data_IF_790515542510
#
_entry.id   IF_790515542510
#
_cell.length_a   1.000
_cell.length_b   1.000
_cell.length_c   1.000
_cell.angle_alpha   90.00
_cell.angle_beta   90.00
_cell.angle_gamma   90.00
#
_symmetry.space_group_name_H-M   'P 1'
#
loop_
_entity.id
_entity.type
_entity.pdbx_description
1 polymer ?
#
# COMPACT_ATOMS: atom_id res chain seq x y z
N UNK A 1 37.89 35.62 -33.76
CA UNK A 1 38.44 35.37 -32.22
C UNK A 1 37.09 35.91 -31.51
N UNK A 2 37.03 35.29 -30.41
CA UNK A 2 35.68 35.49 -29.65
C UNK A 2 33.99 35.17 -30.47
N UNK A 3 33.59 34.23 -29.69
CA UNK A 3 33.39 33.41 -28.72
C UNK A 3 31.97 34.14 -27.92
N UNK A 4 30.89 32.95 -27.56
CA UNK A 4 29.63 33.10 -26.18
C UNK A 4 29.03 32.01 -27.18
N UNK A 5 29.22 30.82 -26.55
CA UNK A 5 28.33 30.39 -25.18
C UNK A 5 27.09 30.97 -24.94
N UNK A 6 26.03 30.47 -24.92
CA UNK A 6 25.74 28.90 -24.64
C UNK A 6 24.95 29.11 -23.28
N UNK A 7 23.44 28.82 -23.05
CA UNK A 7 22.70 29.11 -22.42
C UNK A 7 21.53 28.28 -22.60
N UNK A 8 21.47 26.89 -22.86
CA UNK A 8 20.30 26.37 -21.72
C UNK A 8 20.10 25.83 -21.04
N UNK A 9 19.05 26.27 -20.58
CA UNK A 9 18.66 26.13 -18.68
C UNK A 9 17.02 25.67 -19.41
N UNK A 10 17.51 24.14 -18.93
CA UNK A 10 16.47 23.32 -18.58
C UNK A 10 16.73 22.35 -17.00
N UNK A 11 15.67 23.63 -15.99
CA UNK A 11 16.12 22.33 -14.80
C UNK A 11 15.38 21.15 -14.85
N UNK A 12 15.89 20.43 -14.51
CA UNK A 12 15.62 18.77 -14.36
C UNK A 12 14.25 18.58 -13.93
N UNK A 13 13.38 17.44 -14.43
CA UNK A 13 12.81 16.15 -13.46
C UNK A 13 13.45 14.75 -13.70
N UNK A 14 14.18 14.60 -12.52
CA UNK A 14 14.65 12.94 -12.25
C UNK A 14 13.01 12.48 -11.77
N UNK A 15 12.52 11.64 -13.08
CA UNK A 15 11.93 10.83 -12.45
C UNK A 15 12.24 9.51 -12.46
N UNK A 16 12.85 9.36 -11.39
CA UNK A 16 13.54 8.13 -11.13
C UNK A 16 13.55 7.73 -9.50
N UNK A 17 13.05 8.28 -8.44
CA UNK A 17 12.82 7.71 -7.48
C UNK A 17 11.60 7.15 -6.84
N UNK A 18 10.64 6.63 -7.76
CA UNK A 18 9.24 6.10 -7.08
C UNK A 18 9.46 4.42 -6.97
N UNK A 19 10.58 3.83 -7.42
CA UNK A 19 10.51 2.42 -7.58
C UNK A 19 11.19 1.76 -6.27
N UNK A 20 12.59 2.08 -5.89
CA UNK A 20 12.85 1.61 -4.57
C UNK A 20 11.77 1.34 -3.21
N UNK A 21 11.13 2.26 -3.19
CA UNK A 21 10.53 2.42 -1.85
C UNK A 21 8.76 1.26 -1.98
N UNK A 22 8.89 0.55 -2.87
CA UNK A 22 7.55 0.06 -3.88
C UNK A 22 8.32 -1.39 -3.49
N UNK A 23 9.64 -1.52 -3.32
CA UNK A 23 10.29 -3.04 -2.88
C UNK A 23 9.52 -3.52 -1.69
N UNK A 24 9.72 -3.22 -0.69
CA UNK A 24 9.20 -3.40 0.77
C UNK A 24 7.89 -3.77 0.96
N UNK A 25 7.23 -3.02 0.07
CA UNK A 25 5.80 -2.76 0.27
C UNK A 25 5.24 -4.36 -0.94
N UNK A 26 5.85 -4.38 -1.64
CA UNK A 26 5.41 -5.59 -2.67
C UNK A 26 5.71 -7.13 -2.15
N UNK A 27 6.82 -7.14 -1.34
CA UNK A 27 7.54 -8.16 -0.31
C UNK A 27 6.26 -8.35 1.03
N UNK A 28 5.72 -7.19 1.07
CA UNK A 28 4.82 -7.39 2.60
C UNK A 28 3.50 -7.88 1.89
N UNK A 29 2.99 -7.44 0.48
CA UNK A 29 1.95 -7.74 0.25
C UNK A 29 2.02 -9.57 -0.51
N UNK A 30 2.90 -9.94 -0.85
CA UNK A 30 3.70 -11.24 -1.57
C UNK A 30 3.53 -12.27 0.11
N UNK A 31 3.56 -11.31 1.34
CA UNK A 31 3.78 -12.60 2.50
C UNK A 31 2.43 -12.71 3.19
N UNK A 32 1.22 -12.04 2.62
CA UNK A 32 -0.20 -11.79 2.69
C UNK A 32 -0.72 -13.20 2.21
N UNK A 33 -0.22 -13.94 0.78
CA UNK A 33 -0.39 -14.86 0.21
C UNK A 33 0.71 -16.01 0.91
N UNK A 34 1.24 -15.69 1.72
CA UNK A 34 1.96 -17.04 2.35
C UNK A 34 1.04 -18.12 2.49
N UNK A 35 1.40 -19.75 2.53
CA UNK A 35 0.60 -20.78 2.64
C UNK A 35 0.73 -20.65 4.48
N UNK A 36 1.36 -20.57 5.19
CA UNK A 36 1.58 -19.93 6.44
C UNK A 36 0.74 -19.41 7.28
N UNK A 37 -0.47 -19.69 7.96
CA UNK A 37 -1.33 -18.96 8.34
C UNK A 37 -0.45 -17.66 9.43
N UNK A 38 0.31 -18.48 9.88
CA UNK A 38 0.93 -17.35 11.34
C UNK A 38 1.32 -16.40 10.44
N UNK A 39 2.23 -16.41 9.35
CA UNK A 39 3.24 -15.48 8.41
C UNK A 39 1.94 -14.76 8.20
N UNK A 40 0.71 -15.04 7.23
CA UNK A 40 -0.26 -14.30 7.32
C UNK A 40 -0.93 -13.33 8.27
N UNK A 41 -1.17 -13.98 9.27
CA UNK A 41 -1.60 -13.49 10.58
C UNK A 41 -0.79 -11.99 11.05
N UNK A 42 0.68 -12.45 11.11
CA UNK A 42 1.38 -11.61 10.94
C UNK A 42 1.41 -10.37 10.17
N UNK A 43 1.29 -10.54 9.06
CA UNK A 43 1.17 -9.94 8.08
C UNK A 43 0.02 -8.62 8.15
N UNK A 44 -1.26 -9.35 8.51
CA UNK A 44 -2.40 -8.81 8.70
C UNK A 44 -2.56 -7.93 9.98
N UNK A 45 -1.06 -8.10 10.96
CA UNK A 45 -1.60 -7.45 12.15
C UNK A 45 -0.35 -5.77 11.33
N UNK A 46 0.26 -5.90 10.61
CA UNK A 46 1.09 -4.80 10.07
C UNK A 46 0.44 -4.01 8.48
N UNK A 47 -1.07 -4.24 8.64
CA UNK A 47 -1.91 -3.63 7.34
C UNK A 47 -1.63 -2.41 7.27
N UNK A 48 -1.82 -1.32 8.92
CA UNK A 48 -1.42 -0.01 8.91
C UNK A 48 -0.68 0.58 8.82
N UNK A 49 0.62 -0.34 8.56
CA UNK A 49 1.59 0.56 8.19
C UNK A 49 2.26 -0.02 7.12
N UNK A 50 1.52 -0.77 6.15
CA UNK A 50 1.81 -0.84 4.79
C UNK A 50 0.72 0.06 3.97
N UNK A 51 -0.52 0.49 4.43
CA UNK A 51 -1.48 1.13 4.28
C UNK A 51 -0.74 2.64 4.43
N UNK A 52 -0.28 2.78 5.10
CA UNK A 52 0.32 4.47 5.41
C UNK A 52 1.43 4.30 4.55
N UNK A 53 2.43 3.51 3.97
CA UNK A 53 3.20 3.49 3.54
C UNK A 53 2.84 3.55 1.45
N UNK A 54 2.19 3.38 1.23
CA UNK A 54 1.17 3.53 0.17
C UNK A 54 0.27 3.89 -0.15
N UNK A 55 0.00 5.28 0.94
CA UNK A 55 -1.07 6.30 1.35
C UNK A 55 -2.17 5.82 0.80
N UNK A 56 -3.52 6.80 1.01
CA UNK A 56 -4.71 6.58 0.46
C UNK A 56 -5.44 5.85 -0.74
N UNK A 57 -4.95 6.93 -1.69
CA UNK A 57 -5.44 6.37 -3.34
C UNK A 57 -4.87 4.65 -3.49
N UNK A 58 -3.84 3.94 -3.72
CA UNK A 58 -3.12 3.28 -3.92
C UNK A 58 -3.66 2.01 -2.83
N UNK A 59 -3.90 2.60 -1.37
CA UNK A 59 -4.58 1.77 -0.25
C UNK A 59 -6.18 1.49 -0.96
N UNK A 60 -6.99 1.58 -1.51
CA UNK A 60 -7.94 1.48 -2.00
C UNK A 60 -8.13 1.08 -3.44
N UNK A 61 -7.32 1.28 -4.27
CA UNK A 61 -6.94 0.93 -5.96
C UNK A 61 -5.77 -0.59 -5.89
N UNK A 62 -5.24 -0.86 -4.84
CA UNK A 62 -4.61 -2.12 -4.99
C UNK A 62 -4.78 -2.65 -3.52
N UNK A 63 -4.44 -2.17 -2.16
CA UNK A 63 -4.31 -2.98 -1.34
C UNK A 63 -6.11 -3.38 -0.88
N UNK A 64 -6.87 -2.65 -0.77
CA UNK A 64 -8.52 -3.44 -0.86
C UNK A 64 -8.95 -4.63 -1.33
N UNK A 65 -8.50 -4.79 -3.12
CA UNK A 65 -9.08 -5.37 -4.00
C UNK A 65 -8.20 -6.76 -3.65
N UNK A 66 -6.98 -6.98 -3.33
CA UNK A 66 -6.17 -7.86 -3.06
C UNK A 66 -6.22 -8.37 -1.58
N UNK A 67 -7.56 -7.56 -0.57
CA UNK A 67 -7.48 -8.02 0.71
C UNK A 67 -8.82 -9.05 0.60
N UNK A 68 -9.53 -8.54 -0.56
CA UNK A 68 -10.83 -9.31 -1.10
C UNK A 68 -10.96 -10.85 -0.91
N UNK A 69 -10.27 -11.44 -1.40
CA UNK A 69 -9.63 -12.67 -1.75
C UNK A 69 -9.61 -13.34 -0.15
N UNK A 70 -9.28 -12.38 0.56
CA UNK A 70 -8.63 -12.97 1.90
C UNK A 70 -9.93 -13.73 2.87
N UNK A 71 -11.03 -13.10 2.51
CA UNK A 71 -12.79 -13.12 3.05
C UNK A 71 -12.93 -14.77 3.38
N UNK A 72 -12.42 -15.63 2.47
CA UNK A 72 -11.93 -17.21 2.50
C UNK A 72 -11.32 -17.71 3.51
N UNK A 73 -10.29 -16.60 4.46
CA UNK A 73 -9.26 -17.84 5.05
C UNK A 73 -9.99 -18.01 6.08
N UNK A 74 -8.58 -18.47 7.22
CA UNK A 74 -9.40 -19.23 8.29
C UNK A 74 -9.66 -18.04 9.68
N UNK A 75 -10.59 -18.45 10.13
CA UNK A 75 -10.91 -18.08 11.31
C UNK A 75 -10.30 -16.78 11.94
N UNK A 76 -9.32 -17.46 12.22
CA UNK A 76 -8.43 -16.19 12.93
C UNK A 76 -7.39 -15.44 12.43
N UNK A 77 -7.29 -15.63 10.85
CA UNK A 77 -7.12 -13.92 10.17
C UNK A 77 -8.07 -13.59 9.64
N UNK A 78 -9.32 -14.09 9.87
CA UNK A 78 -10.71 -12.96 9.27
C UNK A 78 -10.64 -12.28 10.55
N UNK A 79 -10.72 -12.87 11.85
CA UNK A 79 -10.57 -11.75 12.83
C UNK A 79 -9.32 -10.67 12.68
N UNK A 80 -8.96 -11.14 12.46
CA UNK A 80 -7.11 -10.27 12.55
C UNK A 80 -7.50 -9.00 11.76
N UNK A 81 -8.32 -9.53 10.24
CA UNK A 81 -8.64 -8.54 9.27
C UNK A 81 -9.70 -7.33 9.61
N UNK A 82 -10.82 -8.18 10.40
CA UNK A 82 -11.61 -7.53 10.44
C UNK A 82 -10.92 -5.89 11.61
N UNK A 83 -10.32 -6.63 12.64
CA UNK A 83 -9.93 -5.95 13.99
C UNK A 83 -9.37 -4.84 13.26
N UNK A 84 -8.35 -4.85 12.17
CA UNK A 84 -7.29 -3.95 11.51
C UNK A 84 -8.50 -2.85 10.72
N UNK A 85 -9.26 -3.62 10.18
CA UNK A 85 -10.01 -2.25 9.01
C UNK A 85 -11.02 -1.82 9.62
N UNK A 86 -11.70 -2.33 10.83
CA UNK A 86 -12.09 -0.83 12.03
C UNK A 86 -11.37 0.34 12.26
N UNK A 87 -10.07 0.13 12.15
CA UNK A 87 -9.34 1.18 12.16
C UNK A 87 -8.65 2.05 10.96
N UNK A 88 -9.15 1.29 9.49
CA UNK A 88 -8.81 2.34 8.36
C UNK A 88 -9.85 2.94 8.10
N UNK A 89 -10.33 3.80 8.50
CA UNK A 89 -11.19 4.80 8.31
C UNK A 89 -10.33 6.36 7.80
N UNK A 90 -8.92 6.19 8.53
CA UNK A 90 -8.28 7.74 8.38
C UNK A 90 -7.55 7.02 7.36
N UNK A 91 -6.94 5.58 6.72
CA UNK A 91 -5.91 5.35 6.04
C UNK A 91 -6.50 4.85 4.56
N UNK A 92 -7.92 5.31 4.25
CA UNK A 92 -8.64 5.30 3.00
C UNK A 92 -8.87 6.68 2.49
N UNK A 93 -8.65 7.79 3.38
CA UNK A 93 -8.60 9.22 3.07
C UNK A 93 -10.29 9.62 3.92
N UNK A 94 -10.62 9.28 5.48
CA UNK A 94 -11.62 9.60 6.23
C UNK A 94 -12.93 8.70 5.62
N UNK A 95 -13.87 9.44 6.40
CA UNK A 95 -15.31 9.03 6.16
C UNK A 95 -15.92 8.57 4.84
N UNK A 96 -15.30 9.62 3.95
CA UNK A 96 -15.90 9.46 2.26
C UNK A 96 -15.52 8.42 1.89
N UNK A 97 -14.64 7.78 2.81
CA UNK A 97 -14.01 6.49 1.42
C UNK A 97 -13.94 5.55 2.27
N UNK A 98 -15.01 5.85 3.55
CA UNK A 98 -15.19 4.51 4.67
C UNK A 98 -15.69 3.61 4.03
N UNK A 99 -16.66 3.32 2.85
CA UNK A 99 -17.65 2.90 2.08
C UNK A 99 -16.72 1.60 1.56
N UNK A 100 -15.25 1.87 1.11
CA UNK A 100 -14.26 1.01 0.70
C UNK A 100 -14.37 -0.34 1.45
N UNK A 101 -14.54 -0.01 3.00
CA UNK A 101 -14.15 -0.61 3.89
C UNK A 101 -15.41 -1.83 4.00
N UNK A 102 -16.53 -1.92 3.16
CA UNK A 102 -17.85 -2.87 3.48
C UNK A 102 -17.72 -3.35 2.45
N UNK A 103 -17.02 -4.38 2.24
CA UNK A 103 -17.04 -5.69 1.54
C UNK A 103 -17.66 -6.81 2.05
#
# INVERSE_FOLDING_TARGET
MAGASGLGTGPGAAGGDGDDSLYPIAVLIDKLRNEDVQLRLNSIKKLSTIALALGVERTRSELLPFLTDIIYDEDEVLLALAEQLGNFTGLVGGPDFAHCLLW
#
